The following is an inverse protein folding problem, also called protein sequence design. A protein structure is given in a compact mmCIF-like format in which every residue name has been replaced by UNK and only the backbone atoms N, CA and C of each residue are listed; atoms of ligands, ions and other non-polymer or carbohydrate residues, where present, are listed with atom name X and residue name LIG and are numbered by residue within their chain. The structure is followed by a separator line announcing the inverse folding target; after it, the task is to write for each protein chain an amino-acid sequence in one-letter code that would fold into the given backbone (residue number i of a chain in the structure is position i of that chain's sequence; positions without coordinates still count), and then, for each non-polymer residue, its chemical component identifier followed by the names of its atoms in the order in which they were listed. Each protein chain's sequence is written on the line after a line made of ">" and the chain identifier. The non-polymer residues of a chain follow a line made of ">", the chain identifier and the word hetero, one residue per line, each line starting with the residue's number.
data_IF_085572167144
#
_entry.id   IF_085572167144
#
_cell.length_a   1.000
_cell.length_b   1.000
_cell.length_c   1.000
_cell.angle_alpha   90.00
_cell.angle_beta   90.00
_cell.angle_gamma   90.00
#
_symmetry.space_group_name_H-M   'P 1'
#
loop_
_entity.id
_entity.type
_entity.pdbx_description
1 polymer ?
#
# COMPACT_ATOMS: atom_id res chain seq x y z
N UNK A 1 -18.41 22.72 -28.03
CA UNK A 1 -18.97 22.92 -26.60
C UNK A 1 -18.15 21.33 -26.70
N UNK A 2 -17.36 21.16 -26.40
CA UNK A 2 -15.88 20.42 -26.57
C UNK A 2 -16.08 19.78 -24.96
N UNK A 3 -16.47 18.85 -24.70
CA UNK A 3 -16.75 18.55 -23.10
C UNK A 3 -16.62 16.59 -23.60
N UNK A 4 -15.03 16.51 -24.35
CA UNK A 4 -14.17 15.67 -23.99
C UNK A 4 -12.97 15.78 -24.43
N UNK A 5 -12.09 16.15 -23.81
CA UNK A 5 -10.28 16.23 -23.72
C UNK A 5 -9.74 15.09 -22.78
N UNK A 6 -9.24 14.19 -22.75
CA UNK A 6 -8.28 13.37 -21.68
C UNK A 6 -6.53 14.25 -21.57
N UNK A 7 -6.93 14.30 -20.85
CA UNK A 7 -5.23 14.54 -20.56
C UNK A 7 -4.32 14.22 -21.54
N UNK A 8 -3.35 15.01 -22.33
CA UNK A 8 -2.40 15.01 -23.42
C UNK A 8 -1.44 14.46 -22.66
N UNK A 9 -0.21 13.69 -22.97
CA UNK A 9 1.08 13.02 -22.34
C UNK A 9 2.12 14.57 -21.70
N UNK A 10 1.51 15.14 -22.08
CA UNK A 10 2.04 16.56 -21.25
C UNK A 10 2.06 16.55 -20.06
N UNK A 11 0.10 16.94 -20.30
CA UNK A 11 -0.35 16.94 -18.72
C UNK A 11 -0.11 15.64 -17.81
N UNK A 12 -0.15 15.07 -18.09
CA UNK A 12 0.21 13.71 -17.74
C UNK A 12 1.98 13.75 -17.14
N UNK A 13 2.69 14.57 -18.05
CA UNK A 13 4.55 14.45 -17.26
C UNK A 13 4.37 15.61 -16.16
N UNK A 14 3.37 16.83 -16.46
CA UNK A 14 3.82 17.49 -15.57
C UNK A 14 2.71 17.69 -14.24
N UNK A 15 1.73 16.29 -14.51
CA UNK A 15 0.99 15.76 -12.93
C UNK A 15 1.80 15.53 -12.11
N UNK A 16 2.67 14.34 -13.11
CA UNK A 16 3.27 13.39 -12.05
C UNK A 16 4.86 14.85 -11.62
N UNK A 17 5.22 15.61 -12.19
CA UNK A 17 6.48 16.46 -11.64
C UNK A 17 5.63 16.95 -10.31
N UNK A 18 4.34 17.65 -10.69
CA UNK A 18 3.77 18.24 -9.43
C UNK A 18 3.52 17.70 -8.12
N UNK A 19 3.51 15.99 -8.63
CA UNK A 19 2.43 14.84 -7.44
C UNK A 19 3.98 14.56 -6.58
N UNK A 20 5.57 14.79 -7.40
CA UNK A 20 6.34 14.86 -6.70
C UNK A 20 6.87 15.98 -5.32
N UNK A 21 6.50 17.42 -5.76
CA UNK A 21 6.95 17.75 -4.38
C UNK A 21 6.07 18.22 -3.55
N UNK A 22 4.66 17.47 -3.59
CA UNK A 22 3.49 17.35 -2.22
C UNK A 22 3.18 15.86 -1.92
N UNK A 23 4.53 15.35 -1.22
CA UNK A 23 3.54 13.95 -1.31
C UNK A 23 2.93 13.39 -0.28
N UNK A 24 2.51 14.40 0.63
CA UNK A 24 1.63 13.95 1.18
C UNK A 24 0.58 15.07 1.29
N UNK A 25 -0.95 14.79 1.44
CA UNK A 25 -2.00 15.81 1.03
C UNK A 25 -3.06 15.23 2.09
N UNK A 26 -3.18 13.74 3.01
CA UNK A 26 -4.10 13.47 3.70
C UNK A 26 -3.94 14.35 5.14
N UNK A 27 -5.09 13.19 5.56
CA UNK A 27 -5.02 14.00 7.13
C UNK A 27 -3.75 13.38 8.26
N UNK A 28 -3.54 14.26 8.46
CA UNK A 28 -2.52 14.87 9.65
C UNK A 28 -2.81 14.27 10.80
N UNK A 29 -1.93 12.92 11.71
CA UNK A 29 -1.99 12.86 12.96
C UNK A 29 -2.18 14.18 14.03
N UNK A 30 -2.96 13.97 15.09
CA UNK A 30 -3.45 15.37 15.82
C UNK A 30 -2.12 14.65 17.17
N UNK A 31 -0.96 15.42 17.38
CA UNK A 31 -0.50 15.06 18.60
C UNK A 31 0.26 16.39 19.27
N UNK A 32 -0.03 16.24 20.64
CA UNK A 32 0.35 18.03 21.45
C UNK A 32 1.25 17.26 22.79
N UNK A 33 2.31 17.78 23.76
CA UNK A 33 2.61 17.66 24.96
C UNK A 33 1.49 17.91 26.28
N UNK A 34 1.07 17.08 26.96
CA UNK A 34 -0.11 18.17 28.02
C UNK A 34 0.47 16.74 28.89
N UNK A 35 0.61 18.15 30.45
CA UNK A 35 1.32 17.30 31.64
C UNK A 35 2.38 16.10 31.84
N UNK A 36 3.62 16.58 31.01
CA UNK A 36 4.38 15.50 30.68
C UNK A 36 4.69 14.21 29.84
N UNK A 37 3.24 13.81 29.10
CA UNK A 37 2.86 13.43 28.08
C UNK A 37 2.79 13.66 26.72
N UNK A 38 2.77 12.50 25.91
CA UNK A 38 2.18 12.98 24.44
C UNK A 38 0.93 12.18 24.53
N UNK A 39 0.23 13.22 24.14
CA UNK A 39 -1.12 13.01 23.75
C UNK A 39 -1.58 12.75 21.96
N UNK A 40 -1.53 11.86 21.88
CA UNK A 40 -1.76 11.57 20.28
C UNK A 40 -3.33 11.10 19.91
N UNK A 41 -4.16 11.75 19.00
CA UNK A 41 -5.16 11.44 18.59
C UNK A 41 -5.71 10.76 17.26
N UNK A 42 -6.41 9.75 16.99
CA UNK A 42 -6.29 8.46 15.84
C UNK A 42 -7.60 8.51 15.78
N UNK A 43 -8.81 8.33 14.89
CA UNK A 43 -10.21 8.68 14.23
C UNK A 43 -10.81 9.79 15.96
N UNK A 44 -11.27 8.52 16.29
CA UNK A 44 -11.82 9.10 17.74
C UNK A 44 -11.47 8.84 18.98
N UNK A 45 -10.01 7.90 18.85
CA UNK A 45 -9.60 7.31 20.27
C UNK A 45 -8.50 8.32 20.59
N UNK A 46 -7.89 8.91 21.93
CA UNK A 46 -6.93 9.44 22.30
C UNK A 46 -5.82 8.29 23.19
N UNK A 47 -4.31 8.47 22.75
CA UNK A 47 -3.77 7.95 22.98
C UNK A 47 -2.54 8.57 23.92
N UNK A 48 -2.80 8.18 25.66
CA UNK A 48 -1.46 9.03 26.35
C UNK A 48 -0.27 8.45 26.27
N UNK A 49 0.79 8.58 26.21
CA UNK A 49 2.19 7.87 25.57
C UNK A 49 3.24 8.94 26.05
N UNK A 50 4.81 7.97 25.75
CA UNK A 50 5.95 8.98 26.41
C UNK A 50 6.34 10.15 25.43
N UNK A 51 6.50 10.93 25.48
CA UNK A 51 7.25 11.87 24.98
C UNK A 51 8.41 11.84 23.95
N UNK A 52 8.81 10.59 24.57
CA UNK A 52 10.35 10.28 24.33
C UNK A 52 10.08 8.82 22.91
N UNK A 53 8.62 8.47 22.83
CA UNK A 53 8.07 7.36 22.09
C UNK A 53 8.72 7.94 20.69
N UNK A 54 8.93 7.61 19.82
CA UNK A 54 9.11 7.98 18.42
C UNK A 54 7.67 7.69 17.72
N UNK A 55 7.44 8.47 16.61
CA UNK A 55 6.36 7.83 15.79
C UNK A 55 6.12 6.45 15.22
N UNK A 56 7.65 5.86 14.86
CA UNK A 56 7.39 4.48 14.17
C UNK A 56 7.01 3.37 15.63
N UNK A 57 7.58 3.73 17.11
CA UNK A 57 7.44 2.89 17.93
C UNK A 57 5.94 3.27 18.44
N UNK A 58 5.20 4.51 18.10
CA UNK A 58 3.66 4.70 18.26
C UNK A 58 2.42 3.96 17.38
N UNK A 59 3.27 3.65 16.07
CA UNK A 59 2.20 3.05 14.88
C UNK A 59 2.08 1.90 14.96
N UNK A 60 3.54 0.83 15.62
CA UNK A 60 3.49 -0.45 16.01
C UNK A 60 3.02 -0.58 17.05
N UNK A 61 2.85 0.26 18.59
CA UNK A 61 2.20 -0.28 19.52
C UNK A 61 0.60 -0.05 19.12
N UNK A 62 0.03 1.00 18.51
CA UNK A 62 -1.44 1.16 17.78
C UNK A 62 -1.66 -0.10 16.60
N UNK A 63 -0.67 -0.52 15.86
CA UNK A 63 -0.87 -1.97 15.06
C UNK A 63 -1.60 -2.65 16.54
N UNK A 64 -0.63 -3.04 17.09
CA UNK A 64 -0.68 -4.12 18.46
C UNK A 64 -1.68 -3.87 18.99
N UNK A 65 -2.42 -2.57 19.23
CA UNK A 65 -3.61 -2.21 19.75
C UNK A 65 -4.65 -2.39 18.75
N UNK A 66 -4.75 -1.84 17.39
CA UNK A 66 -5.83 -2.79 16.99
C UNK A 66 -6.17 -3.57 16.37
N UNK A 67 -5.31 -4.66 16.16
CA UNK A 67 -5.57 -6.07 15.83
C UNK A 67 -5.74 -6.98 17.19
N UNK A 68 -5.39 -6.59 18.58
CA UNK A 68 -5.46 -7.29 19.73
C UNK A 68 -5.16 -7.57 20.28
N UNK A 69 -4.68 -7.40 21.57
CA UNK A 69 -3.74 -8.07 22.26
C UNK A 69 -3.88 -9.67 22.64
N UNK A 70 -5.29 -10.04 22.74
CA UNK A 70 -5.28 -11.86 22.84
C UNK A 70 -5.14 -12.21 21.35
N UNK A 71 -5.33 -11.74 20.21
CA UNK A 71 -4.94 -12.49 18.67
C UNK A 71 -3.10 -12.42 19.07
N UNK A 72 -2.33 -11.43 19.54
CA UNK A 72 -1.02 -11.23 19.79
C UNK A 72 -0.51 -12.62 20.29
N UNK A 73 -1.33 -12.71 21.41
CA UNK A 73 -0.96 -14.10 22.92
C UNK A 73 -1.27 -14.93 22.02
N UNK A 74 -2.34 -15.05 21.75
CA UNK A 74 -2.64 -16.69 20.78
C UNK A 74 -1.21 -17.13 19.68
N UNK A 75 -0.82 -16.34 18.51
CA UNK A 75 0.17 -16.42 18.34
C UNK A 75 1.54 -16.76 18.29
N UNK A 76 1.90 -16.05 19.98
CA UNK A 76 2.75 -16.17 20.31
C UNK A 76 3.18 -17.70 20.92
N UNK A 77 1.74 -18.36 21.14
CA UNK A 77 2.50 -19.50 22.17
C UNK A 77 2.30 -20.54 20.95
N UNK A 78 2.39 -20.77 19.43
CA UNK A 78 2.14 -21.46 18.37
C UNK A 78 3.98 -21.31 17.61
N UNK A 79 4.24 -22.29 17.55
CA UNK A 79 5.28 -23.20 16.82
C UNK A 79 5.88 -22.03 15.65
N UNK A 80 6.66 -21.69 15.09
CA UNK A 80 7.18 -20.43 14.31
C UNK A 80 6.28 -20.67 12.84
N UNK A 81 6.49 -21.67 12.00
CA UNK A 81 5.62 -21.89 11.31
C UNK A 81 4.19 -21.65 11.00
N UNK A 82 3.38 -21.65 12.04
CA UNK A 82 2.21 -21.92 12.12
C UNK A 82 1.47 -20.06 12.90
N UNK A 83 2.89 -19.25 13.18
CA UNK A 83 2.97 -17.75 13.74
C UNK A 83 2.20 -16.74 12.33
N UNK A 84 1.28 -16.23 12.94
CA UNK A 84 1.14 -14.96 11.52
C UNK A 84 2.44 -14.10 11.46
N UNK A 85 2.64 -13.57 10.06
CA UNK A 85 3.80 -13.45 9.48
C UNK A 85 4.40 -11.69 10.34
N UNK A 86 3.01 -11.37 10.91
CA UNK A 86 3.60 -9.97 11.26
C UNK A 86 3.93 -10.70 12.83
N UNK A 87 3.78 -11.21 13.11
CA UNK A 87 4.77 -11.80 14.61
C UNK A 87 6.08 -12.03 13.90
N UNK A 88 6.51 -12.63 12.78
CA UNK A 88 8.04 -12.52 12.11
C UNK A 88 8.63 -11.66 12.03
N UNK A 89 7.79 -10.51 11.68
CA UNK A 89 8.29 -9.21 11.30
C UNK A 89 8.83 -8.17 12.64
N UNK A 90 7.50 -8.52 13.59
CA UNK A 90 7.84 -7.84 14.93
C UNK A 90 9.11 -8.42 15.82
N UNK A 91 9.19 -10.22 15.57
CA UNK A 91 10.35 -10.22 16.31
C UNK A 91 11.82 -10.13 14.99
N UNK A 92 11.23 -9.62 14.03
CA UNK A 92 12.59 -8.89 13.69
C UNK A 92 12.79 -7.77 13.94
N UNK A 93 11.89 -6.36 13.83
CA UNK A 93 12.23 -5.37 14.63
C UNK A 93 12.73 -5.53 15.63
N UNK A 94 12.10 -6.61 16.72
CA UNK A 94 12.94 -6.78 18.57
C UNK A 94 14.36 -6.57 18.16
N UNK A 95 15.08 -7.80 17.12
CA UNK A 95 16.45 -8.21 16.91
C UNK A 95 17.39 -7.06 16.57
N UNK A 96 16.35 -6.10 15.40
CA UNK A 96 17.24 -5.46 14.98
C UNK A 96 17.47 -4.06 15.77
N UNK A 97 16.46 -3.88 16.68
CA UNK A 97 16.30 -2.83 17.93
C UNK A 97 17.69 -2.92 18.68
N UNK A 98 17.56 -4.29 19.73
CA UNK A 98 18.45 -4.69 20.14
C UNK A 98 20.01 -4.99 19.46
N UNK A 99 20.61 -4.54 18.76
CA UNK A 99 21.89 -4.60 17.86
C UNK A 99 22.23 -3.24 17.84
N UNK A 100 20.58 -2.29 17.46
CA UNK A 100 21.17 -1.05 17.21
C UNK A 100 21.07 -0.21 18.52
N UNK A 101 20.90 -0.64 19.35
CA UNK A 101 21.11 -0.12 21.16
C UNK A 101 22.06 -0.90 21.63
N UNK A 102 22.72 -1.91 21.56
CA UNK A 102 23.85 -2.16 21.67
C UNK A 102 24.92 -2.03 21.34
N UNK A 103 24.90 -1.04 20.04
CA UNK A 103 26.09 -0.11 19.22
C UNK A 103 25.68 1.27 19.31
N UNK A 104 25.06 1.64 20.37
CA UNK A 104 24.48 2.84 20.72
C UNK A 104 25.77 3.98 21.84
N UNK A 105 26.34 4.63 21.32
CA UNK A 105 27.07 5.28 22.36
C UNK A 105 26.92 5.50 23.89
N UNK A 106 25.52 6.56 23.63
CA UNK A 106 24.84 6.85 24.42
C UNK A 106 23.36 6.67 25.30
N UNK A 107 22.80 6.33 26.33
CA UNK A 107 21.68 6.11 26.85
C UNK A 107 20.50 7.07 26.76
N UNK A 108 19.56 6.55 26.15
CA UNK A 108 18.78 7.49 25.72
C UNK A 108 18.40 8.89 24.91
N UNK A 109 19.11 8.56 23.67
CA UNK A 109 19.04 9.40 22.42
C UNK A 109 18.26 8.13 21.78
N UNK A 110 17.94 9.33 20.90
CA UNK A 110 16.95 8.40 19.70
C UNK A 110 18.03 7.76 18.48
N UNK A 111 18.16 6.29 17.80
CA UNK A 111 18.88 6.18 17.23
C UNK A 111 18.03 5.83 16.04
N UNK A 112 18.91 6.13 14.88
CA UNK A 112 18.10 5.70 13.42
C UNK A 112 18.78 4.25 12.94
N UNK A 113 18.12 4.07 12.27
CA UNK A 113 18.94 3.01 11.57
C UNK A 113 18.05 2.19 9.75
N UNK A 114 18.61 2.46 9.50
CA UNK A 114 18.09 1.77 8.07
C UNK A 114 17.34 0.35 8.23
N UNK A 115 15.82 0.22 7.93
CA UNK A 115 15.03 -0.70 8.04
C UNK A 115 15.45 -2.45 7.27
N UNK A 116 15.46 -3.18 7.62
CA UNK A 116 15.31 -4.71 7.18
C UNK A 116 14.03 -4.55 6.34
N UNK A 117 13.88 -5.69 4.94
CA UNK A 117 12.67 -6.08 4.85
C UNK A 117 11.89 -6.11 5.52
N UNK A 118 11.95 -6.89 6.21
CA UNK A 118 10.71 -7.40 7.04
C UNK A 118 10.18 -6.50 8.26
N UNK A 119 11.22 -5.76 8.77
CA UNK A 119 10.84 -4.35 9.67
C UNK A 119 10.25 -3.50 8.64
N UNK A 120 10.61 -3.13 7.38
CA UNK A 120 9.52 -2.31 6.35
C UNK A 120 8.77 -2.53 6.45
N UNK A 121 8.18 -3.84 6.21
CA UNK A 121 6.79 -4.60 6.05
C UNK A 121 5.96 -3.80 6.71
N UNK A 122 6.24 -4.79 8.29
CA UNK A 122 6.05 -4.63 9.35
C UNK A 122 5.53 -2.69 9.49
N UNK A 123 6.90 -1.73 9.04
CA UNK A 123 6.28 -0.39 9.41
C UNK A 123 5.12 0.28 8.67
N UNK A 124 5.12 -0.58 6.83
CA UNK A 124 4.37 0.18 6.41
C UNK A 124 3.33 -0.40 6.68
N UNK A 125 2.60 -1.75 6.90
CA UNK A 125 1.27 -2.13 7.60
C UNK A 125 1.15 -1.48 8.68
N UNK A 126 1.98 -1.35 9.63
CA UNK A 126 1.42 -0.19 10.57
C UNK A 126 0.73 1.03 10.41
N UNK A 127 1.38 1.66 9.24
CA UNK A 127 0.98 3.32 9.13
C UNK A 127 0.09 3.17 7.89
N UNK A 128 -0.11 1.81 7.28
CA UNK A 128 -1.32 1.73 6.51
C UNK A 128 -2.67 1.74 7.59
N UNK A 129 -2.48 0.90 8.19
CA UNK A 129 -3.65 0.65 9.58
C UNK A 129 -3.97 2.19 10.13
N UNK A 130 -2.42 2.52 10.70
CA UNK A 130 -3.31 3.90 10.98
C UNK A 130 -3.46 5.04 10.46
N UNK A 131 -3.47 4.88 8.88
CA UNK A 131 -3.95 6.31 7.77
C UNK A 131 -5.17 5.84 7.72
N UNK A 132 -6.03 4.74 7.56
CA UNK A 132 -7.49 4.03 7.79
C UNK A 132 -8.21 4.51 9.33
N UNK A 133 -6.95 4.37 10.33
CA UNK A 133 -7.72 4.71 11.68
C UNK A 133 -7.94 6.36 11.65
N UNK A 134 -7.10 7.06 11.13
CA UNK A 134 -7.09 8.39 10.90
C UNK A 134 -8.45 8.69 10.43
N UNK A 135 -9.21 8.22 9.56
CA UNK A 135 -10.19 8.46 9.25
C UNK A 135 -11.57 7.48 9.52
N UNK A 136 -11.23 7.12 10.50
CA UNK A 136 -12.17 5.70 10.50
C UNK A 136 -12.89 5.05 9.83
N UNK A 137 -12.10 4.59 8.97
CA UNK A 137 -12.24 3.82 7.57
C UNK A 137 -11.56 2.29 8.03
N UNK A 138 -11.66 1.85 9.25
CA UNK A 138 -11.32 0.36 9.15
C UNK A 138 -12.08 -0.16 9.80
N UNK A 139 -13.09 -0.93 8.80
CA UNK A 139 -14.06 -2.06 9.53
C UNK A 139 -13.60 -3.37 10.13
N UNK A 140 -14.24 -3.87 11.15
CA UNK A 140 -13.51 -5.17 11.74
C UNK A 140 -13.36 -6.22 10.42
N UNK A 141 -14.87 -6.19 9.90
CA UNK A 141 -14.38 -7.53 8.56
C UNK A 141 -13.11 -7.43 7.71
N UNK A 142 -12.64 -6.42 7.70
CA UNK A 142 -10.97 -5.94 7.09
C UNK A 142 -9.98 -6.41 8.26
N UNK A 143 -10.33 -5.68 9.39
CA UNK A 143 -9.26 -6.68 10.37
C UNK A 143 -9.04 -8.01 10.62
N UNK A 144 -10.16 -8.81 10.64
CA UNK A 144 -10.97 -9.99 10.69
C UNK A 144 -9.88 -10.59 9.95
N UNK A 145 -9.76 -10.31 8.71
CA UNK A 145 -8.84 -10.59 7.27
C UNK A 145 -7.49 -10.19 7.48
N UNK A 146 -7.38 -9.22 8.01
CA UNK A 146 -5.74 -9.03 8.34
C UNK A 146 -5.35 -9.78 9.31
N UNK A 147 -6.16 -10.81 10.41
CA UNK A 147 -5.85 -11.74 11.29
C UNK A 147 -6.01 -12.86 10.97
N UNK A 148 -6.35 -13.29 9.76
CA UNK A 148 -6.44 -14.57 8.95
C UNK A 148 -5.36 -15.00 8.29
N UNK A 149 -4.77 -16.06 8.26
CA UNK A 149 -3.81 -16.77 7.94
C UNK A 149 -3.67 -16.61 6.34
N UNK A 150 -4.83 -16.48 5.64
CA UNK A 150 -4.70 -17.26 4.35
C UNK A 150 -5.83 -16.28 3.60
N UNK A 151 -6.27 -14.96 4.17
CA UNK A 151 -6.32 -13.80 3.65
C UNK A 151 -5.75 -12.83 3.37
N UNK A 152 -4.23 -12.67 4.46
CA UNK A 152 -3.74 -11.63 4.72
C UNK A 152 -2.93 -10.93 3.55
N UNK A 153 -2.38 -11.88 2.46
CA UNK A 153 -1.79 -11.26 1.44
C UNK A 153 -2.80 -10.29 0.64
N UNK A 154 -3.75 -10.96 0.22
CA UNK A 154 -4.96 -9.87 -0.52
C UNK A 154 -4.72 -9.11 0.40
N UNK A 155 -5.72 -9.18 1.60
CA UNK A 155 -6.14 -7.68 2.46
C UNK A 155 -5.21 -6.38 2.79
N UNK A 156 -4.05 -7.44 2.76
CA UNK A 156 -2.65 -6.56 2.77
C UNK A 156 -3.09 -5.53 1.89
N UNK A 157 -2.73 -5.47 0.86
CA UNK A 157 -2.45 -4.72 -0.38
C UNK A 157 -3.82 -4.00 -0.86
N UNK A 158 -5.55 -4.70 -0.52
CA UNK A 158 -6.12 -3.54 -0.27
C UNK A 158 -6.28 -2.50 0.73
N UNK A 159 -5.54 -2.72 1.71
CA UNK A 159 -4.93 -1.87 2.77
C UNK A 159 -3.88 -0.85 2.28
N UNK A 160 -2.67 -1.34 1.52
CA UNK A 160 -1.57 -0.40 1.09
C UNK A 160 -2.40 0.51 -0.19
N UNK A 161 -3.16 -0.20 -0.84
CA UNK A 161 -4.33 0.78 -2.30
C UNK A 161 -5.04 2.07 -1.48
N UNK A 162 -5.64 1.28 -0.14
CA UNK A 162 -6.74 2.46 0.28
C UNK A 162 -5.95 3.41 1.06
N UNK A 163 -4.71 2.89 1.89
CA UNK A 163 -4.15 3.88 2.74
C UNK A 163 -3.42 5.05 1.73
N UNK A 164 -2.67 4.35 0.56
CA UNK A 164 -2.23 5.17 -0.54
C UNK A 164 -2.61 6.16 -0.78
N UNK A 165 -4.69 6.25 -1.27
CA UNK A 165 -5.33 7.06 -1.27
C UNK A 165 -5.21 8.03 -0.61
N UNK A 166 -5.83 7.53 0.83
CA UNK A 166 -6.06 8.57 2.07
C UNK A 166 -5.04 9.12 2.37
N UNK A 167 -3.26 8.82 1.96
CA UNK A 167 -2.40 10.14 1.93
C UNK A 167 -2.15 10.84 0.51
N UNK A 168 -3.00 11.03 -0.19
CA UNK A 168 -3.37 11.31 -1.44
C UNK A 168 -4.54 12.52 -0.89
N UNK A 169 -4.92 12.17 0.16
CA UNK A 169 -6.61 13.10 0.35
C UNK A 169 -8.03 12.79 -0.24
N UNK A 170 -7.94 11.13 -0.77
CA UNK A 170 -9.21 11.00 -0.38
C UNK A 170 -9.85 9.75 0.41
N UNK A 171 -11.58 9.86 0.38
CA UNK A 171 -11.71 9.28 1.63
C UNK A 171 -12.16 7.76 0.96
N UNK A 172 -12.32 7.17 1.76
CA UNK A 172 -12.69 5.34 1.53
C UNK A 172 -13.73 5.05 1.97
N UNK A 173 -14.52 4.07 1.23
CA UNK A 173 -15.60 3.26 1.32
C UNK A 173 -15.53 2.14 0.97
N UNK A 174 -15.76 1.03 1.91
CA UNK A 174 -15.13 -0.41 1.55
C UNK A 174 -17.13 -0.99 1.10
N UNK A 175 -16.45 -1.98 0.07
CA UNK A 175 -17.81 -2.17 -0.51
C UNK A 175 -18.25 -3.89 -0.01
N UNK A 176 -19.89 -4.39 0.30
CA UNK A 176 -19.64 -5.13 1.27
C UNK A 176 -19.15 -6.71 0.01
N UNK A 177 -19.49 -7.91 0.64
CA UNK A 177 -18.62 -8.95 -0.27
C UNK A 177 -19.32 -9.56 -0.92
N UNK A 178 -21.13 -9.44 -0.48
CA UNK A 178 -21.91 -10.78 -1.09
C UNK A 178 -22.06 -9.96 -2.30
N UNK A 179 -21.35 -8.72 -2.97
CA UNK A 179 -21.48 -8.36 -4.51
C UNK A 179 -20.58 -8.45 -4.92
N UNK A 180 -20.82 -8.08 -6.57
CA UNK A 180 -19.64 -8.69 -7.38
C UNK A 180 -18.72 -7.67 -8.12
N UNK A 181 -19.04 -7.03 -6.44
CA UNK A 181 -18.37 -4.80 -7.17
C UNK A 181 -16.72 -5.21 -6.83
N UNK A 182 -15.82 -4.35 -6.47
CA UNK A 182 -14.50 -3.72 -6.49
C UNK A 182 -14.71 -3.82 -4.80
N UNK A 183 -13.24 -3.51 -4.63
CA UNK A 183 -13.14 -3.89 -2.82
C UNK A 183 -13.12 -2.17 -2.32
N UNK A 184 -13.42 -1.43 -3.01
CA UNK A 184 -13.61 0.30 -2.36
C UNK A 184 -14.07 1.09 -3.26
N UNK A 185 -14.30 2.17 -2.67
CA UNK A 185 -14.81 2.88 -4.24
C UNK A 185 -13.72 4.37 -2.71
N UNK A 186 -12.99 5.30 -3.86
CA UNK A 186 -12.17 6.40 -3.12
C UNK A 186 -12.90 7.65 -3.91
N UNK A 187 -13.09 8.71 -2.84
CA UNK A 187 -13.41 9.87 -3.23
C UNK A 187 -12.42 11.20 -2.72
N UNK A 188 -11.73 11.56 -3.96
CA UNK A 188 -11.31 13.11 -3.54
C UNK A 188 -12.05 14.41 -2.97
N UNK A 189 -11.42 14.89 -1.49
CA UNK A 189 -12.41 15.47 -1.01
C UNK A 189 -12.02 16.90 -1.70
N UNK A 190 -11.23 17.18 -2.40
CA UNK A 190 -11.04 18.66 -3.34
C UNK A 190 -12.10 18.66 -4.38
N UNK A 191 -12.15 17.73 -4.97
CA UNK A 191 -12.95 17.58 -5.87
C UNK A 191 -14.56 17.28 -5.82
N UNK A 192 -14.48 16.29 -5.18
CA UNK A 192 -15.71 15.35 -5.01
C UNK A 192 -15.78 14.46 -5.54
N UNK A 193 -14.85 13.92 -6.77
CA UNK A 193 -14.77 12.73 -7.76
C UNK A 193 -14.53 11.79 -7.00
N UNK A 194 -15.44 10.97 -7.48
CA UNK A 194 -15.30 9.22 -6.85
C UNK A 194 -15.16 8.39 -7.94
N UNK A 195 -13.93 7.53 -7.49
CA UNK A 195 -13.25 6.13 -8.38
C UNK A 195 -13.69 5.12 -7.68
N UNK A 196 -13.51 4.19 -8.27
CA UNK A 196 -13.81 2.58 -7.73
C UNK A 196 -12.60 2.10 -8.38
N UNK A 197 -12.36 1.32 -6.77
CA UNK A 197 -10.91 0.58 -7.01
C UNK A 197 -10.99 -0.95 -6.91
N UNK A 198 -10.22 -1.55 -7.67
CA UNK A 198 -9.85 -3.32 -7.66
C UNK A 198 -8.34 -3.14 -6.95
N UNK A 199 -8.28 -4.29 -6.07
CA UNK A 199 -7.02 -4.41 -5.55
C UNK A 199 -6.80 -6.19 -5.76
N UNK A 200 -5.68 -6.26 -6.80
CA UNK A 200 -4.91 -7.40 -6.98
C UNK A 200 -3.75 -8.11 -6.56
N UNK A 201 -3.38 -8.53 -5.69
CA UNK A 201 -1.96 -9.63 -5.29
C UNK A 201 -1.91 -10.54 -6.06
N UNK A 202 -1.05 -10.88 -6.44
CA UNK A 202 -0.31 -11.77 -7.04
C UNK A 202 0.18 -13.06 -6.02
N UNK A 203 -0.58 -14.29 -5.37
CA UNK A 203 -0.16 -15.43 -4.51
C UNK A 203 0.98 -15.99 -5.14
N UNK A 204 2.09 -16.34 -4.07
CA UNK A 204 3.05 -17.13 -4.66
C UNK A 204 3.33 -18.31 -3.74
N UNK A 205 3.81 -19.55 -4.34
CA UNK A 205 3.73 -20.58 -2.93
C UNK A 205 4.58 -20.41 -1.98
N UNK A 206 4.93 -20.88 -0.68
CA UNK A 206 5.60 -20.69 0.31
C UNK A 206 5.66 -19.08 0.83
N UNK A 207 4.98 -17.77 0.56
CA UNK A 207 4.83 -16.49 0.57
C UNK A 207 3.99 -16.00 0.99
N UNK A 208 4.22 -15.09 2.31
CA UNK A 208 2.68 -14.66 2.94
C UNK A 208 2.13 -15.22 3.37
N UNK A 209 1.89 -16.98 3.41
CA UNK A 209 1.08 -17.72 3.87
C UNK A 209 0.53 -18.21 3.52
N UNK A 210 0.67 -18.69 1.84
CA UNK A 210 0.69 -19.49 0.92
C UNK A 210 1.32 -20.77 0.94
N UNK A 211 0.09 -21.61 0.70
CA UNK A 211 1.04 -23.11 0.72
C UNK A 211 2.00 -23.58 -0.03
N UNK A 212 2.62 -24.21 0.00
CA UNK A 212 3.94 -24.45 -0.49
C UNK A 212 5.33 -23.83 -0.83
N UNK A 213 6.47 -24.36 -1.65
CA UNK A 213 7.16 -24.07 -1.50
C UNK A 213 7.67 -22.92 -2.44
N UNK A 214 8.76 -22.13 -2.12
CA UNK A 214 8.87 -20.69 -3.09
C UNK A 214 9.62 -21.35 -4.08
N UNK A 215 9.41 -21.20 -5.30
CA UNK A 215 10.11 -21.75 -6.84
C UNK A 215 11.38 -20.81 -6.45
N UNK A 216 12.44 -21.29 -7.38
CA UNK A 216 13.88 -20.10 -7.45
C UNK A 216 13.39 -19.11 -8.02
N UNK A 217 13.55 -17.92 -7.59
CA UNK A 217 13.16 -16.49 -7.92
C UNK A 217 13.61 -16.22 -8.97
N UNK A 218 14.34 -16.60 -9.90
CA UNK A 218 14.92 -16.14 -11.23
C UNK A 218 14.32 -17.21 -11.93
N UNK A 219 13.40 -17.73 -11.96
CA UNK A 219 12.17 -18.39 -12.62
C UNK A 219 10.75 -17.74 -12.68
N UNK A 220 10.40 -16.98 -11.85
CA UNK A 220 9.60 -15.93 -11.07
C UNK A 220 9.43 -15.16 -12.21
N UNK A 221 8.01 -15.11 -13.22
CA UNK A 221 7.83 -13.77 -13.71
C UNK A 221 6.45 -13.14 -13.25
N UNK A 222 6.04 -12.02 -13.16
CA UNK A 222 5.00 -11.32 -12.79
C UNK A 222 3.50 -12.21 -13.23
N UNK A 223 3.26 -12.66 -14.39
CA UNK A 223 2.09 -13.78 -14.04
C UNK A 223 0.60 -13.00 -13.43
N UNK A 224 0.67 -12.08 -14.55
CA UNK A 224 -0.53 -10.92 -13.57
C UNK A 224 -1.45 -10.96 -15.08
N UNK A 225 -1.68 -11.63 -16.36
CA UNK A 225 -2.47 -11.40 -17.32
C UNK A 225 -4.07 -12.30 -16.68
N UNK A 226 -3.55 -12.86 -16.23
CA UNK A 226 -5.06 -13.29 -15.71
C UNK A 226 -5.76 -12.72 -14.13
N UNK A 227 -5.21 -11.60 -13.52
CA UNK A 227 -5.85 -11.30 -12.15
C UNK A 227 -6.06 -9.71 -13.00
N UNK A 228 -5.33 -9.47 -14.21
CA UNK A 228 -6.15 -8.25 -14.76
C UNK A 228 -7.18 -8.33 -15.32
N UNK A 229 -7.40 -9.43 -16.27
CA UNK A 229 -8.56 -10.13 -17.01
C UNK A 229 -9.90 -10.68 -15.71
N UNK A 230 -9.65 -10.51 -14.10
CA UNK A 230 -10.31 -10.87 -13.57
C UNK A 230 -10.67 -9.49 -13.29
N UNK A 231 -10.30 -7.97 -12.90
CA UNK A 231 -10.35 -6.94 -12.83
C UNK A 231 -11.27 -6.73 -13.58
N UNK A 232 -11.15 -6.73 -15.50
CA UNK A 232 -11.99 -6.07 -16.14
C UNK A 232 -13.32 -6.69 -16.40
N UNK A 233 -13.85 -8.14 -15.72
CA UNK A 233 -14.79 -8.49 -15.43
C UNK A 233 -15.80 -7.40 -14.66
N UNK A 234 -15.18 -7.00 -13.71
CA UNK A 234 -16.05 -6.45 -12.14
C UNK A 234 -16.76 -5.22 -12.93
N UNK A 235 -18.08 -5.17 -12.31
CA UNK A 235 -19.21 -3.70 -12.66
C UNK A 235 -18.29 -2.48 -12.21
N UNK A 236 -18.53 -1.53 -13.17
CA UNK A 236 -17.86 -0.19 -12.69
C UNK A 236 -18.77 0.80 -12.47
N UNK A 237 -20.35 0.61 -12.67
CA UNK A 237 -21.51 1.26 -12.89
C UNK A 237 -21.21 3.01 -13.40
N UNK A 238 -20.43 2.67 -14.23
CA UNK A 238 -20.12 4.20 -14.74
C UNK A 238 -19.15 5.29 -13.95
N UNK A 239 -18.67 4.93 -13.30
CA UNK A 239 -16.99 5.46 -12.02
C UNK A 239 -15.83 5.16 -13.04
N UNK A 240 -15.10 6.17 -12.86
CA UNK A 240 -13.37 6.11 -13.05
C UNK A 240 -13.03 4.53 -12.46
N UNK A 241 -12.61 3.69 -13.06
CA UNK A 241 -12.28 2.50 -12.41
C UNK A 241 -10.80 2.68 -12.37
N UNK A 242 -10.24 2.14 -11.28
CA UNK A 242 -8.57 2.11 -10.98
C UNK A 242 -8.30 0.83 -10.63
N UNK A 243 -7.71 0.29 -11.05
CA UNK A 243 -7.70 -1.30 -10.89
C UNK A 243 -5.31 -1.33 -10.80
N UNK A 244 -5.61 -1.72 -9.49
CA UNK A 244 -3.76 -1.69 -8.70
C UNK A 244 -3.91 -3.41 -8.82
N UNK A 245 -2.90 -3.78 -9.37
CA UNK A 245 -1.91 -5.19 -9.35
C UNK A 245 -0.47 -5.38 -8.48
N UNK A 246 -0.39 -5.81 -7.17
CA UNK A 246 0.83 -6.29 -6.93
C UNK A 246 1.41 -7.36 -7.57
N UNK A 247 2.38 -7.06 -8.23
CA UNK A 247 3.49 -8.36 -8.65
C UNK A 247 4.09 -9.38 -7.88
N UNK A 248 4.33 -8.81 -6.48
CA UNK A 248 5.28 -9.61 -5.47
C UNK A 248 5.95 -10.36 -6.28
N UNK A 249 7.40 -10.03 -6.71
CA UNK A 249 8.50 -10.51 -6.56
C UNK A 249 9.20 -10.36 -5.99
N UNK A 250 10.66 -10.84 -5.63
CA UNK A 250 11.87 -10.37 -5.30
C UNK A 250 12.27 -9.53 -6.03
N UNK A 251 12.82 -8.49 -5.31
CA UNK A 251 13.63 -7.48 -5.66
C UNK A 251 15.00 -7.28 -6.23
N UNK A 252 15.51 -7.62 -7.57
CA UNK A 252 16.85 -8.11 -8.06
C UNK A 252 17.81 -6.58 -7.93
N UNK A 253 18.72 -6.64 -6.96
CA UNK A 253 19.74 -5.88 -6.64
C UNK A 253 20.43 -5.53 -8.29
N UNK A 254 20.78 -6.05 -8.92
CA UNK A 254 21.68 -5.62 -10.02
C UNK A 254 21.48 -5.23 -11.37
N UNK A 255 20.46 -4.82 -12.12
CA UNK A 255 20.49 -4.30 -13.10
C UNK A 255 20.72 -2.96 -13.10
N UNK A 256 21.63 -2.48 -13.60
CA UNK A 256 22.40 -1.53 -14.36
C UNK A 256 21.21 -0.40 -15.54
N UNK A 257 20.49 -1.68 -16.15
CA UNK A 257 19.75 -0.87 -17.03
C UNK A 257 18.50 -1.03 -16.43
N UNK A 258 18.31 -1.24 -15.63
CA UNK A 258 16.89 -0.54 -14.47
C UNK A 258 16.13 -0.60 -15.42
N UNK A 259 15.56 -2.34 -16.09
CA UNK A 259 14.41 -2.50 -17.26
C UNK A 259 14.43 -4.03 -15.78
N UNK A 260 13.70 -3.91 -15.05
CA UNK A 260 12.82 -5.26 -14.21
C UNK A 260 12.71 -6.14 -15.06
N UNK A 261 12.38 -7.21 -15.04
CA UNK A 261 12.34 -8.50 -15.68
C UNK A 261 10.64 -8.27 -15.76
N UNK A 262 10.05 -7.79 -14.55
CA UNK A 262 8.40 -7.20 -14.51
C UNK A 262 7.66 -6.29 -15.46
N UNK A 263 8.70 -5.49 -15.60
CA UNK A 263 8.28 -4.46 -16.58
C UNK A 263 8.30 -5.12 -17.90
N UNK A 264 9.66 -6.44 -18.34
CA UNK A 264 8.83 -6.67 -19.36
C UNK A 264 7.60 -7.24 -19.69
N UNK A 265 7.11 -7.96 -18.55
CA UNK A 265 5.50 -8.65 -18.77
C UNK A 265 4.16 -7.54 -18.35
N UNK A 266 4.85 -6.35 -18.27
CA UNK A 266 3.98 -5.04 -18.26
C UNK A 266 3.59 -4.77 -20.15
N UNK A 267 4.55 -4.68 -20.35
CA UNK A 267 4.72 -4.16 -21.70
C UNK A 267 4.17 -5.56 -22.55
N UNK A 268 4.64 -6.33 -22.64
CA UNK A 268 4.44 -8.11 -23.03
C UNK A 268 2.86 -8.17 -22.56
N UNK A 269 2.13 -7.87 -21.55
CA UNK A 269 0.77 -7.29 -21.22
C UNK A 269 -0.02 -6.71 -22.10
N UNK A 270 0.44 -5.61 -22.01
CA UNK A 270 -0.17 -4.13 -22.46
C UNK A 270 -0.14 -4.88 -24.58
N UNK A 271 0.77 -5.38 -25.03
CA UNK A 271 1.37 -5.53 -26.34
C UNK A 271 -0.06 -6.52 -26.66
N UNK A 272 -0.29 -7.98 -26.01
CA UNK A 272 -1.74 -8.42 -25.88
C UNK A 272 -2.62 -7.82 -26.22
N UNK A 273 -3.24 -6.59 -25.34
CA UNK A 273 -4.46 -6.00 -25.71
C UNK A 273 -4.37 -4.71 -26.72
N UNK A 274 -5.63 -4.77 -27.33
CA UNK A 274 -5.59 -4.10 -28.20
C UNK A 274 -5.63 -2.15 -27.99
N UNK A 275 -4.94 -1.38 -28.28
CA UNK A 275 -4.84 -0.39 -27.85
C UNK A 275 -6.18 0.90 -27.95
N UNK A 276 -6.64 1.11 -26.74
CA UNK A 276 -7.32 1.90 -26.25
C UNK A 276 -8.02 2.87 -27.63
N UNK A 277 -9.25 2.94 -28.24
CA UNK A 277 -9.14 4.18 -29.26
C UNK A 277 -11.17 4.84 -28.64
N UNK A 278 -10.85 5.36 -29.26
CA UNK A 278 -12.72 6.31 -29.06
C UNK A 278 -13.44 5.62 -29.00
N UNK A 279 -13.25 4.97 -30.24
CA UNK A 279 -14.84 3.72 -30.57
C UNK A 279 -14.65 2.54 -29.64
N UNK A 280 -13.11 2.27 -29.19
CA UNK A 280 -13.18 1.14 -27.60
C UNK A 280 -12.43 1.14 -26.91
N UNK A 281 -12.87 2.48 -26.04
CA UNK A 281 -12.35 2.79 -24.57
C UNK A 281 -11.90 1.69 -23.71
N UNK A 282 -10.78 1.86 -23.25
CA UNK A 282 -10.49 0.76 -21.81
C UNK A 282 -11.18 1.17 -20.74
N UNK A 283 -11.40 0.31 -20.38
CA UNK A 283 -12.47 0.27 -19.14
C UNK A 283 -12.05 0.94 -17.52
N UNK A 284 -10.65 0.80 -17.48
CA UNK A 284 -9.57 1.05 -16.31
C UNK A 284 -9.58 2.59 -16.95
N UNK A 285 -9.13 3.33 -16.08
CA UNK A 285 -8.92 4.37 -16.29
C UNK A 285 -7.26 4.81 -15.97
N UNK A 286 -6.94 3.69 -14.85
CA UNK A 286 -5.71 4.12 -14.37
C UNK A 286 -5.68 2.71 -13.99
N UNK A 287 -4.36 1.59 -14.15
CA UNK A 287 -4.23 0.78 -13.99
C UNK A 287 -2.50 1.11 -13.26
N UNK A 288 -2.39 0.70 -12.30
CA UNK A 288 -1.35 0.84 -11.26
C UNK A 288 -0.55 -0.97 -10.81
N UNK A 289 0.43 -0.83 -11.33
CA UNK A 289 1.60 -2.33 -10.85
C UNK A 289 2.60 -1.63 -9.90
N UNK A 290 2.37 -2.75 -9.12
CA UNK A 290 3.24 -2.33 -7.81
C UNK A 290 4.36 -3.77 -7.84
N UNK A 291 5.07 -3.19 -6.82
CA UNK A 291 5.97 -4.14 -6.34
C UNK A 291 6.23 -4.21 -4.43
N UNK A 292 5.29 -4.39 -3.77
CA UNK A 292 5.79 -4.03 -2.32
C UNK A 292 6.56 -5.66 -1.61
N UNK A 293 7.29 -5.90 -2.24
CA UNK A 293 8.11 -7.06 -1.48
C UNK A 293 8.97 -6.90 -0.71
N UNK A 294 9.30 -6.21 -0.07
CA UNK A 294 10.16 -5.88 1.12
C UNK A 294 10.11 -7.24 2.06
N UNK A 295 9.13 -7.95 2.00
CA UNK A 295 9.17 -9.31 2.81
C UNK A 295 9.85 -10.64 2.00
N UNK A 296 10.37 -10.37 0.54
CA UNK A 296 11.57 -11.29 0.54
C UNK A 296 13.54 -10.68 0.96
N UNK A 297 13.58 -10.11 1.05
CA UNK A 297 14.71 -9.04 1.42
C UNK A 297 15.21 -9.51 2.97
N UNK A 298 13.88 -9.76 3.63
CA UNK A 298 14.12 -10.62 4.90
C UNK A 298 15.08 -9.94 6.08
N UNK A 299 15.92 -10.34 6.52
CA UNK A 299 17.09 -9.49 7.59
C UNK A 299 17.77 -8.53 7.09
N UNK A 300 18.27 -8.47 5.34
CA UNK A 300 18.61 -7.92 4.62
C UNK A 300 18.17 -6.16 4.33
N UNK A 301 18.80 -5.20 4.01
CA UNK A 301 18.39 -4.08 3.93
C UNK A 301 17.83 -4.19 2.71
N UNK A 302 16.43 -3.04 3.65
CA UNK A 302 14.86 -3.05 2.57
C UNK A 302 15.25 -1.68 1.52
N UNK A 303 14.92 -2.06 0.33
CA UNK A 303 15.24 -1.70 -0.46
C UNK A 303 13.89 -0.20 -1.13
N UNK A 304 14.12 0.51 -2.21
CA UNK A 304 13.19 0.83 -2.42
C UNK A 304 11.81 0.32 -2.51
N UNK A 305 10.44 0.99 -2.84
CA UNK A 305 9.14 0.19 -3.51
C UNK A 305 9.70 0.56 -4.98
N UNK A 306 8.85 -0.51 -5.83
CA UNK A 306 8.73 0.04 -7.15
C UNK A 306 7.66 0.15 -7.94
N UNK A 307 7.05 0.92 -8.67
CA UNK A 307 5.71 0.81 -8.76
C UNK A 307 5.84 1.54 -10.91
N UNK A 308 4.78 0.82 -11.34
CA UNK A 308 4.60 1.25 -12.91
C UNK A 308 3.07 1.66 -12.55
N UNK A 309 2.55 2.67 -13.82
CA UNK A 309 1.50 3.23 -14.13
C UNK A 309 0.87 3.38 -15.38
N UNK A 310 -0.06 3.00 -15.74
CA UNK A 310 -0.51 3.27 -17.06
C UNK A 310 -1.64 3.90 -17.04
N UNK A 311 -2.19 5.04 -17.70
CA UNK A 311 -3.35 5.62 -18.21
C UNK A 311 -4.11 5.94 -19.92
N UNK A 312 -4.77 4.79 -19.93
CA UNK A 312 -5.09 4.88 -20.90
C UNK A 312 -5.89 6.34 -21.61
N UNK A 313 -5.46 6.43 -22.92
CA UNK A 313 -5.68 8.10 -23.52
C UNK A 313 -7.40 7.72 -23.55
N UNK A 314 -7.61 7.03 -24.28
CA UNK A 314 -9.49 6.65 -23.92
C UNK A 314 -9.63 5.45 -23.25
N UNK A 315 -10.40 6.14 -21.94
CA UNK A 315 -10.96 5.48 -21.35
C UNK A 315 -12.49 5.60 -21.39
N UNK A 316 -12.91 4.25 -20.12
CA UNK A 316 -14.76 4.50 -20.46
C UNK A 316 -15.77 5.53 -19.70
N UNK A 317 -15.23 5.80 -18.69
CA UNK A 317 -15.47 6.52 -17.55
C UNK A 317 -14.69 8.00 -17.96
N UNK A 318 -14.96 8.69 -18.53
CA UNK A 318 -14.00 9.94 -18.77
C UNK A 318 -14.77 11.27 -19.18
N UNK A 319 -14.72 12.39 -18.42
CA UNK A 319 -13.13 13.13 -18.35
C UNK A 319 -13.04 13.10 -16.72
N UNK A 320 -11.93 12.88 -16.58
CA UNK A 320 -11.92 12.65 -15.66
C UNK A 320 -10.79 13.66 -14.67
N UNK A 321 -10.78 13.99 -12.97
CA UNK A 321 -10.54 15.33 -12.79
C UNK A 321 -9.07 15.35 -12.66
N UNK A 322 -8.19 16.22 -13.40
CA UNK A 322 -6.68 16.80 -13.59
C UNK A 322 -6.27 16.35 -11.96
N UNK A 323 -6.78 16.91 -11.06
CA UNK A 323 -6.44 16.54 -9.49
C UNK A 323 -6.89 15.11 -9.16
N UNK A 324 -7.54 14.39 -10.03
CA UNK A 324 -7.44 13.21 -9.56
C UNK A 324 -6.51 12.41 -9.66
N UNK A 325 -6.35 12.57 -11.44
CA UNK A 325 -4.64 12.38 -11.56
C UNK A 325 -3.34 12.48 -10.69
N UNK A 326 -2.85 13.78 -10.74
CA UNK A 326 -2.12 13.75 -9.86
C UNK A 326 -1.99 13.38 -8.53
N UNK A 327 -3.67 13.28 -7.64
CA UNK A 327 -3.74 12.32 -6.31
C UNK A 327 -3.38 11.10 -6.60
N UNK A 328 -3.65 10.45 -7.53
CA UNK A 328 -3.69 9.04 -7.68
C UNK A 328 -1.31 8.82 -8.24
N UNK A 329 -0.90 9.94 -9.03
CA UNK A 329 0.49 9.83 -8.93
C UNK A 329 1.14 10.37 -7.71
N UNK A 330 0.55 11.44 -6.50
CA UNK A 330 1.43 11.20 -5.36
C UNK A 330 1.04 9.95 -4.54
N UNK A 331 0.12 8.80 -4.40
CA UNK A 331 -0.59 8.12 -3.84
C UNK A 331 0.63 7.04 -3.96
N UNK A 332 0.96 6.58 -4.88
CA UNK A 332 1.71 5.13 -5.41
C UNK A 332 3.30 5.49 -5.22
N UNK A 333 3.75 6.72 -5.78
CA UNK A 333 5.38 7.43 -5.85
C UNK A 333 5.69 7.68 -4.65
N UNK A 334 5.06 7.51 -3.52
CA UNK A 334 5.27 8.14 -1.94
C UNK A 334 5.17 6.70 -1.25
N UNK A 335 4.68 5.74 -1.79
CA UNK A 335 4.11 4.82 -0.77
C UNK A 335 5.45 4.28 0.04
N UNK A 336 5.30 3.24 0.63
CA UNK A 336 6.03 3.66 2.15
C UNK A 336 7.55 4.41 2.64
N UNK A 337 6.93 5.69 2.05
CA UNK A 337 7.86 6.89 2.54
C UNK A 337 6.88 7.30 3.74
N UNK A 338 7.47 7.82 4.82
CA UNK A 338 6.72 8.00 6.63
C UNK A 338 7.26 10.03 6.32
N UNK A 339 6.39 10.75 5.92
CA UNK A 339 6.90 12.24 6.12
C UNK A 339 7.06 12.56 7.14
N UNK A 340 8.66 13.00 7.47
CA UNK A 340 8.62 13.81 8.58
C UNK A 340 8.31 15.22 9.42
N UNK A 341 7.54 15.24 10.31
CA UNK A 341 7.18 16.59 10.91
C UNK A 341 5.39 16.77 10.36
N UNK A 342 4.92 15.21 10.43
CA UNK A 342 3.39 15.34 10.05
C UNK A 342 2.70 14.51 11.42
N UNK A 343 3.27 14.62 11.82
CA UNK A 343 2.84 13.76 13.41
C UNK A 343 3.08 14.20 14.72
#
# INVERSE_FOLDING_TARGET
>A
MNAYRNLSLQELAESQQLARERPYVGPRGISCIYQGNRIRAVGRNNFTRSVSETFDDFIIWHLRYVLGDRWFRNHRNLPSNEQHIVMQWGLAMGEQRERVFDAAPETGQVVSSHPTGEVQALLTLAYDIYCLCLINQLPEEILNRVRNYNEFQGVRYEIALAASLVRAGFNISWLESNERHAEFTATLAESGETIIVEAKSRHRPGVLHESGNCPDYSCLTADISSLYGRALRKPTDGLPYLIGIDVNLPLTPESEEGFDNWMRDVFELMDRHPEPTQERPAKEFFLVLTNFSWHYTGRGPATAHQANYTAPEWASAVPVDRRTIIALFQAFNCYGIRPEGVW
#
